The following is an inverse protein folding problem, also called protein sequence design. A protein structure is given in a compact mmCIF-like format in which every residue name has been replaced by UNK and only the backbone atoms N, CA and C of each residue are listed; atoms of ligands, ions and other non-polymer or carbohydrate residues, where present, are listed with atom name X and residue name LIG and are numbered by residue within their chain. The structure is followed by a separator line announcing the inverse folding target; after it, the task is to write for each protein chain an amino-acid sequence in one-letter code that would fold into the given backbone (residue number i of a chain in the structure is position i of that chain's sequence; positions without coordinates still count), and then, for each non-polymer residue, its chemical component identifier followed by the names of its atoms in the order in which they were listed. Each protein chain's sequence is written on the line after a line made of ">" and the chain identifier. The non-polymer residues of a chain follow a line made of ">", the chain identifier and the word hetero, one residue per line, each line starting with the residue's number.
data_IF_633587468398
#
_entry.id   IF_633587468398
#
_cell.length_a   1.000
_cell.length_b   1.000
_cell.length_c   1.000
_cell.angle_alpha   90.00
_cell.angle_beta   90.00
_cell.angle_gamma   90.00
#
_symmetry.space_group_name_H-M   'P 1'
#
loop_
_entity.id
_entity.type
_entity.pdbx_description
1 polymer ?
#
# COMPACT_ATOMS: atom_id res chain seq x y z
N UNK A 1 7.07 1.14 -2.92
CA UNK A 1 6.91 2.56 -2.13
C UNK A 1 7.66 3.70 -2.97
N UNK A 2 7.85 4.05 -4.36
CA UNK A 2 8.12 5.18 -4.65
C UNK A 2 7.02 6.24 -4.70
N UNK A 3 8.24 7.43 -4.36
CA UNK A 3 7.00 8.98 -4.38
C UNK A 3 6.24 9.09 -2.81
N UNK A 4 6.48 8.47 -2.12
CA UNK A 4 5.95 8.64 -0.53
C UNK A 4 6.75 9.85 0.07
N UNK A 5 6.84 10.97 0.22
CA UNK A 5 7.10 12.26 0.82
C UNK A 5 6.52 12.29 2.39
N UNK A 6 7.57 12.38 3.51
CA UNK A 6 7.18 12.82 4.65
C UNK A 6 7.21 11.41 5.64
N UNK A 7 7.37 10.09 4.87
CA UNK A 7 6.85 9.10 5.92
C UNK A 7 8.33 7.85 5.85
N UNK A 8 8.98 8.42 5.23
CA UNK A 8 10.38 7.91 5.53
C UNK A 8 10.59 7.00 6.28
N UNK A 9 9.93 6.82 7.65
CA UNK A 9 10.04 6.13 8.72
C UNK A 9 9.17 4.76 8.50
N UNK A 10 7.77 5.36 8.01
CA UNK A 10 6.92 3.98 7.90
C UNK A 10 7.12 3.29 6.58
N UNK A 11 7.95 3.81 5.24
CA UNK A 11 8.15 3.47 4.59
C UNK A 11 9.55 2.30 4.52
N UNK A 12 10.17 2.78 5.25
CA UNK A 12 11.50 1.62 5.91
C UNK A 12 10.68 0.30 6.75
N UNK A 13 10.19 0.51 7.62
CA UNK A 13 9.38 -0.45 8.25
C UNK A 13 8.64 -1.11 7.46
N UNK A 14 8.04 -0.43 6.48
CA UNK A 14 6.86 -1.76 5.56
C UNK A 14 7.59 -1.95 4.44
N UNK A 15 8.69 -1.59 4.21
CA UNK A 15 9.37 -2.39 3.23
C UNK A 15 9.90 -3.74 3.93
N UNK A 16 10.66 -3.12 4.96
CA UNK A 16 11.71 -4.43 5.57
C UNK A 16 10.80 -5.73 6.06
N UNK A 17 9.53 -5.29 6.86
CA UNK A 17 8.48 -6.79 7.00
C UNK A 17 8.32 -7.02 5.48
N UNK A 18 7.99 -6.75 4.41
CA UNK A 18 7.51 -7.37 3.50
C UNK A 18 8.62 -8.23 2.47
N UNK A 19 10.18 -7.33 2.67
CA UNK A 19 11.22 -8.26 2.30
C UNK A 19 11.33 -9.33 3.04
N UNK A 20 11.20 -9.42 4.53
CA UNK A 20 11.62 -10.83 5.15
C UNK A 20 10.48 -11.59 5.42
N UNK A 21 9.40 -11.41 4.82
CA UNK A 21 7.78 -11.90 4.81
C UNK A 21 7.38 -12.27 6.08
N UNK A 22 7.89 -10.77 7.17
CA UNK A 22 7.28 -10.50 8.51
C UNK A 22 6.07 -9.93 8.76
N UNK A 23 5.37 -9.41 7.22
CA UNK A 23 4.39 -8.24 7.38
C UNK A 23 3.42 -9.20 8.67
N UNK A 24 2.23 -8.12 9.08
CA UNK A 24 1.92 -8.51 9.98
C UNK A 24 0.24 -8.39 9.18
N UNK A 25 -0.54 -9.88 9.80
CA UNK A 25 -1.66 -9.66 9.12
C UNK A 25 -2.81 -8.56 8.68
N UNK A 26 -2.28 -7.74 9.96
CA UNK A 26 -3.51 -6.39 9.86
C UNK A 26 -2.37 -5.12 10.15
N UNK A 27 -2.45 -4.09 9.66
CA UNK A 27 -1.96 -3.27 9.82
C UNK A 27 -3.20 -1.51 9.95
N UNK A 28 -2.65 -0.45 10.67
CA UNK A 28 -3.55 0.43 10.85
C UNK A 28 -2.82 1.55 10.67
N UNK A 29 -3.19 2.49 9.75
CA UNK A 29 -2.55 3.68 10.08
C UNK A 29 -3.31 4.62 10.30
N UNK A 30 -2.19 5.08 11.18
CA UNK A 30 -2.96 6.72 11.96
C UNK A 30 -2.58 7.59 11.88
N UNK A 31 -3.33 9.25 12.10
CA UNK A 31 -2.43 10.54 11.58
C UNK A 31 -3.43 11.56 11.27
N UNK A 32 -3.68 12.22 11.88
CA UNK A 32 -4.24 13.61 11.27
C UNK A 32 -4.95 13.79 9.72
N UNK A 33 -6.23 14.23 9.53
CA UNK A 33 -6.53 14.20 8.27
C UNK A 33 -5.86 14.46 7.22
N UNK A 34 -6.19 14.15 5.45
CA UNK A 34 -4.95 14.27 4.79
C UNK A 34 -3.90 14.63 4.50
N UNK A 35 -2.81 13.88 5.81
CA UNK A 35 -1.31 13.22 6.12
C UNK A 35 -1.04 12.23 4.83
N UNK A 36 -2.09 11.84 4.04
CA UNK A 36 -1.34 10.72 2.91
C UNK A 36 -1.57 9.24 3.36
N UNK A 37 -2.68 8.87 4.51
CA UNK A 37 -2.68 7.37 5.15
C UNK A 37 -2.56 6.32 4.52
N UNK A 38 -3.94 7.06 3.44
CA UNK A 38 -4.11 5.85 2.23
C UNK A 38 -3.35 5.61 0.69
N UNK A 39 -2.77 6.78 0.77
CA UNK A 39 -1.70 6.54 -0.14
C UNK A 39 -0.40 5.86 0.20
N UNK A 40 -0.02 5.80 1.14
CA UNK A 40 1.00 4.96 2.13
C UNK A 40 0.29 3.43 2.41
N UNK A 41 -1.17 3.44 2.30
CA UNK A 41 -1.83 2.17 2.31
C UNK A 41 -1.52 1.17 0.75
N UNK A 42 -2.03 2.36 -0.53
CA UNK A 42 -1.40 1.63 -1.70
C UNK A 42 -0.43 1.31 -2.17
N UNK A 43 0.77 2.61 -1.69
CA UNK A 43 1.92 1.89 -2.06
C UNK A 43 2.75 0.92 -1.35
N UNK A 44 1.99 0.38 0.12
CA UNK A 44 2.31 -1.10 0.68
C UNK A 44 1.64 -1.98 0.12
N UNK A 45 0.57 -1.58 -0.48
CA UNK A 45 0.12 -3.03 -1.20
C UNK A 45 0.81 -3.24 -2.51
N UNK A 46 0.86 -2.29 -3.06
CA UNK A 46 1.69 -2.38 -4.77
C UNK A 46 2.83 -3.08 -3.81
N UNK A 47 3.60 -2.55 -3.56
CA UNK A 47 4.63 -3.18 -3.09
C UNK A 47 4.42 -4.49 -2.87
N UNK A 48 3.81 -5.43 -2.08
CA UNK A 48 3.21 -6.34 -1.22
C UNK A 48 2.94 -7.30 -2.55
N UNK A 49 2.22 -7.12 -3.59
CA UNK A 49 1.42 -7.28 -4.43
C UNK A 49 2.48 -7.70 -5.85
N UNK A 50 3.13 -6.67 -5.86
CA UNK A 50 4.71 -6.73 -7.11
C UNK A 50 5.43 -8.21 -6.70
N UNK A 51 5.80 -8.01 -5.36
CA UNK A 51 7.02 -8.74 -4.94
C UNK A 51 7.55 -9.96 -5.99
N UNK A 52 5.91 -10.90 -6.17
CA UNK A 52 5.93 -12.21 -7.01
C UNK A 52 5.63 -12.58 -8.25
N UNK A 53 5.50 -11.05 -8.72
CA UNK A 53 4.61 -11.19 -9.44
C UNK A 53 5.63 -11.40 -10.83
N UNK A 54 5.12 -11.94 -12.25
CA UNK A 54 5.47 -12.32 -13.42
C UNK A 54 5.90 -10.58 -13.96
N UNK A 55 5.35 -9.63 -13.65
CA UNK A 55 5.13 -8.83 -14.62
C UNK A 55 4.95 -7.26 -13.11
N UNK A 56 6.25 -7.17 -12.69
CA UNK A 56 5.98 -6.18 -10.83
C UNK A 56 5.50 -5.01 -11.77
N UNK A 57 5.91 -4.29 -13.00
CA UNK A 57 6.02 -2.63 -13.54
C UNK A 57 4.07 -2.99 -13.48
N UNK A 58 3.79 -3.75 -14.25
CA UNK A 58 2.08 -3.89 -14.70
C UNK A 58 1.50 -4.03 -13.44
N UNK A 59 1.88 -4.56 -12.49
CA UNK A 59 1.30 -5.09 -10.84
C UNK A 59 0.67 -3.94 -10.37
N UNK A 60 2.09 -3.29 -10.33
CA UNK A 60 2.10 -2.22 -9.58
C UNK A 60 1.10 -1.09 -10.05
N UNK A 61 1.05 -0.84 -11.47
CA UNK A 61 -0.14 -0.21 -12.47
C UNK A 61 -1.62 -0.22 -12.14
N UNK A 62 -1.42 -1.72 -11.81
CA UNK A 62 -3.32 -2.05 -11.66
C UNK A 62 -3.51 -1.91 -10.30
N UNK A 63 -2.60 -1.43 -9.40
CA UNK A 63 -2.61 -1.45 -8.07
C UNK A 63 -3.01 0.07 -7.87
N UNK A 64 -2.09 0.91 -8.54
CA UNK A 64 -2.56 2.86 -8.79
C UNK A 64 -3.46 2.79 -9.53
N UNK A 65 -3.93 2.05 -10.22
CA UNK A 65 -5.98 2.66 -10.90
C UNK A 65 -6.24 1.86 -9.93
N UNK A 66 -6.57 0.93 -9.08
CA UNK A 66 -7.26 0.19 -8.62
C UNK A 66 -8.24 -0.39 -9.13
N UNK A 67 -7.53 -1.35 -10.10
CA UNK A 67 -7.77 -2.77 -10.50
C UNK A 67 -7.22 -4.06 -10.91
N UNK A 68 -6.60 -3.83 -9.65
CA UNK A 68 -5.55 -5.42 -9.00
C UNK A 68 -6.59 -6.09 -8.83
N UNK A 69 -6.83 -7.61 -9.21
CA UNK A 69 -7.68 -8.74 -9.29
C UNK A 69 -7.81 -9.09 -7.35
N UNK A 70 -6.25 -9.10 -7.09
CA UNK A 70 -5.85 -9.39 -5.34
C UNK A 70 -6.42 -7.80 -4.45
N UNK A 71 -6.72 -7.15 -5.22
CA UNK A 71 -6.72 -5.52 -4.28
C UNK A 71 -8.17 -5.58 -4.37
N UNK A 72 -8.70 -5.01 -2.67
CA UNK A 72 -9.99 -5.08 -2.71
C UNK A 72 -9.71 -3.60 -1.78
N UNK A 73 -10.81 -2.75 -2.08
CA UNK A 73 -10.80 -1.44 -1.82
C UNK A 73 -11.65 -1.09 -1.48
N UNK A 74 -11.94 -0.34 -0.17
CA UNK A 74 -13.33 -0.29 0.79
C UNK A 74 -12.91 1.11 0.94
N UNK A 75 -13.93 1.54 0.27
CA UNK A 75 -14.54 3.06 1.01
C UNK A 75 -15.91 2.58 2.33
N UNK A 76 -16.08 3.86 2.88
CA UNK A 76 -17.02 3.63 3.69
C UNK A 76 -18.29 4.52 2.77
N UNK A 77 -19.39 3.65 2.81
CA UNK A 77 -20.49 4.46 1.89
C UNK A 77 -20.91 5.47 2.44
N UNK A 78 -20.73 7.07 2.28
CA UNK A 78 -20.73 7.93 2.83
C UNK A 78 -22.26 8.12 3.59
N UNK A 79 -22.45 8.70 4.58
CA UNK A 79 -23.47 9.34 5.03
C UNK A 79 -23.63 10.57 4.27
N UNK A 80 -25.22 10.27 3.42
CA UNK A 80 -25.18 11.54 2.48
C UNK A 80 -25.87 12.93 3.25
#
# INVERSE_FOLDING_TARGET
>A
MQHIIGHAWAVKRLSSAIESNQLAQSHLFVGPPHVGKSALAKAAASTLLSRNAKDPARTAQLVETLRHPDLNWLEAEGEG
#
